data_IF_151992729687
#
_entry.id   IF_151992729687
#
_cell.length_a   1.000
_cell.length_b   1.000
_cell.length_c   1.000
_cell.angle_alpha   90.00
_cell.angle_beta   90.00
_cell.angle_gamma   90.00
#
_symmetry.space_group_name_H-M   'P 1'
#
loop_
_entity.id
_entity.type
_entity.pdbx_description
1 polymer ?
#
# COMPACT_ATOMS: atom_id res chain seq x y z
N UNK A 1 -17.80 -8.68 2.36
CA UNK A 1 -16.88 -9.90 2.08
C UNK A 1 -16.75 -11.10 1.15
N UNK A 2 -16.89 -10.12 -0.23
CA UNK A 2 -16.69 -10.88 -1.05
C UNK A 2 -17.17 -10.80 -2.38
N UNK A 3 -16.61 -9.29 -2.55
CA UNK A 3 -16.77 -8.44 -3.88
C UNK A 3 -15.46 -8.86 -4.48
N UNK A 4 -15.72 -8.73 -6.22
CA UNK A 4 -14.95 -8.27 -6.95
C UNK A 4 -13.65 -7.58 -6.57
N UNK A 5 -14.22 -6.25 -5.88
CA UNK A 5 -13.34 -5.67 -5.81
C UNK A 5 -12.22 -5.70 -4.28
N UNK A 6 -12.64 -6.69 -3.26
CA UNK A 6 -11.73 -6.96 -2.53
C UNK A 6 -11.00 -7.82 -2.81
N UNK A 7 -11.63 -8.76 -3.74
CA UNK A 7 -10.48 -9.95 -4.73
C UNK A 7 -9.22 -9.02 -4.75
N UNK A 8 -9.59 -7.77 -6.11
CA UNK A 8 -8.44 -7.04 -6.72
C UNK A 8 -7.94 -6.36 -5.53
N UNK A 9 -8.47 -5.81 -4.85
CA UNK A 9 -7.47 -5.07 -3.43
C UNK A 9 -6.66 -6.04 -2.57
N UNK A 10 -7.23 -7.38 -2.54
CA UNK A 10 -6.25 -8.47 -1.93
C UNK A 10 -5.34 -8.63 -2.88
N UNK A 11 -5.70 -9.15 -4.15
CA UNK A 11 -3.85 -9.36 -4.97
C UNK A 11 -3.14 -8.13 -5.65
N UNK A 12 -3.66 -7.26 -5.01
CA UNK A 12 -2.98 -5.44 -5.60
C UNK A 12 -1.85 -5.92 -3.83
N UNK A 13 -2.60 -5.88 -2.76
CA UNK A 13 -2.25 -5.83 -1.71
C UNK A 13 -1.04 -7.00 -1.56
N UNK A 14 -0.98 -8.17 -2.04
CA UNK A 14 -0.03 -9.25 -2.11
C UNK A 14 1.11 -8.76 -2.89
N UNK A 15 0.61 -8.25 -4.36
CA UNK A 15 1.20 -7.84 -5.30
C UNK A 15 2.50 -6.52 -4.46
N UNK A 16 2.36 -5.81 -4.40
CA UNK A 16 2.46 -4.35 -3.25
C UNK A 16 3.85 -5.12 -2.78
N UNK A 17 3.05 -5.64 -1.61
CA UNK A 17 4.28 -6.32 -0.60
C UNK A 17 5.22 -7.21 -0.96
N UNK A 18 4.73 -8.05 -2.18
CA UNK A 18 6.00 -8.33 -2.46
C UNK A 18 7.13 -7.92 -3.65
N UNK A 19 6.11 -6.76 -4.23
CA UNK A 19 7.68 -6.07 -4.46
C UNK A 19 8.35 -4.82 -3.99
N UNK A 20 7.81 -4.69 -2.62
CA UNK A 20 8.25 -4.04 -1.64
C UNK A 20 9.74 -5.13 -1.16
N UNK A 21 9.29 -6.50 -0.77
CA UNK A 21 9.85 -7.11 -0.13
C UNK A 21 11.50 -8.14 -0.97
N UNK A 22 11.11 -8.08 -2.48
CA UNK A 22 12.36 -8.66 -3.23
C UNK A 22 12.88 -7.12 -3.34
N UNK A 23 12.90 -6.23 -3.12
CA UNK A 23 13.96 -4.99 -3.16
C UNK A 23 14.79 -4.47 -4.33
N UNK A 24 13.69 -5.23 -5.41
CA UNK A 24 14.44 -5.08 -7.37
C UNK A 24 15.17 -3.96 -7.58
N UNK A 25 15.49 -2.88 -6.27
CA UNK A 25 16.09 -1.40 -6.75
C UNK A 25 15.32 -0.58 -6.12
N UNK A 26 15.77 0.45 -5.87
CA UNK A 26 14.98 1.95 -5.08
C UNK A 26 13.88 2.30 -5.85
N UNK A 27 13.83 1.89 -7.17
CA UNK A 27 12.63 2.62 -8.48
C UNK A 27 11.51 1.29 -7.87
N UNK A 28 11.98 0.03 -7.93
CA UNK A 28 10.97 -0.79 -8.10
C UNK A 28 10.17 -0.70 -6.55
N UNK A 29 10.81 -0.75 -5.48
CA UNK A 29 10.64 -0.61 -3.96
C UNK A 29 9.74 0.63 -3.67
N UNK A 30 10.02 2.25 -4.37
CA UNK A 30 9.10 2.93 -4.77
C UNK A 30 7.88 2.66 -5.32
N UNK A 31 8.27 2.10 -6.21
CA UNK A 31 6.67 1.76 -6.91
C UNK A 31 5.88 0.68 -6.39
N UNK A 32 6.39 -0.35 -5.31
CA UNK A 32 5.13 -0.96 -4.55
C UNK A 32 4.75 0.26 -3.28
N UNK A 33 5.68 0.92 -2.92
CA UNK A 33 4.75 1.39 -1.78
C UNK A 33 3.60 2.37 -2.57
N UNK A 34 3.70 3.00 -3.71
CA UNK A 34 2.67 3.76 -4.60
C UNK A 34 1.53 3.12 -4.60
N UNK A 35 1.86 1.71 -5.39
CA UNK A 35 0.88 0.37 -5.36
C UNK A 35 0.15 0.20 -4.00
N UNK A 36 0.79 0.11 -2.76
CA UNK A 36 0.44 0.04 -1.31
C UNK A 36 -0.35 1.12 -0.99
N UNK A 37 -0.16 2.39 -1.53
CA UNK A 37 -0.85 3.45 -1.29
C UNK A 37 -2.35 3.36 -1.82
N UNK A 38 -2.42 3.14 -3.03
CA UNK A 38 -3.86 2.77 -3.93
C UNK A 38 -4.63 1.39 -3.68
N UNK A 39 -3.99 0.51 -3.23
CA UNK A 39 -4.45 -0.51 -2.70
C UNK A 39 -5.54 -0.06 -0.69
N UNK A 40 -4.45 0.70 -0.21
CA UNK A 40 -4.70 1.00 0.95
C UNK A 40 -6.07 1.77 0.87
N UNK A 41 -5.83 2.62 -0.15
CA UNK A 41 -7.27 3.49 -0.32
C UNK A 41 -8.55 2.89 -0.27
N UNK A 42 -8.20 1.53 -1.44
CA UNK A 42 -9.28 0.66 -1.53
C UNK A 42 -10.19 0.18 -0.21
N UNK A 43 -9.31 -0.26 0.74
CA UNK A 43 -9.97 -0.94 1.65
C UNK A 43 -10.17 -0.18 2.66
N UNK A 44 -9.74 0.92 2.79
CA UNK A 44 -10.22 2.77 3.55
C UNK A 44 -12.22 2.41 2.72
N UNK A 45 -12.34 2.41 1.69
CA UNK A 45 -13.78 2.62 0.90
C UNK A 45 -14.25 1.34 1.28
N UNK A 46 -13.63 0.05 0.84
CA UNK A 46 -14.16 -1.09 1.37
C UNK A 46 -14.78 -0.92 2.63
N UNK A 47 -13.75 -0.63 3.71
CA UNK A 47 -13.81 -0.31 5.08
C UNK A 47 -14.89 -0.13 5.39
N UNK A 48 -15.41 1.45 5.21
CA UNK A 48 -16.07 2.23 5.25
C UNK A 48 -17.53 1.51 4.59
N UNK A 49 -17.63 1.23 3.05
CA UNK A 49 -19.36 1.16 3.02
C UNK A 49 -19.44 -0.59 3.42
N UNK A 50 -18.35 -1.07 3.99
CA UNK A 50 -18.92 -2.24 4.83
C UNK A 50 -19.00 -2.29 6.34
N UNK A 51 -19.07 -1.04 6.94
CA UNK A 51 -19.31 -0.79 8.60
C UNK A 51 -18.27 -1.49 9.16
N UNK A 52 -16.61 -1.95 8.66
CA UNK A 52 -15.47 -2.12 9.28
C UNK A 52 -14.87 -0.98 9.41
N UNK A 53 -15.45 -0.40 10.70
CA UNK A 53 -14.13 0.66 10.70
C UNK A 53 -12.97 0.49 11.52
N UNK A 54 -12.51 -0.78 11.84
CA UNK A 54 -11.12 -1.22 12.61
C UNK A 54 -9.99 -1.49 11.06
N UNK A 55 -11.12 -2.38 9.82
CA UNK A 55 -10.12 -2.03 8.18
C UNK A 55 -9.72 -0.70 8.01
N UNK A 56 -10.47 -0.07 7.72
CA UNK A 56 -10.77 1.28 7.31
C UNK A 56 -9.60 2.32 8.41
N UNK A 57 -9.21 1.95 9.51
CA UNK A 57 -8.55 2.69 10.03
C UNK A 57 -6.98 1.99 10.09
N UNK A 58 -7.39 0.87 10.25
CA UNK A 58 -5.80 0.54 9.62
C UNK A 58 -5.21 0.22 8.82
N UNK A 59 -5.98 0.43 7.69
CA UNK A 59 -5.51 1.13 5.89
C UNK A 59 -4.95 2.42 5.99
N UNK A 60 -5.93 2.99 7.21
CA UNK A 60 -5.45 4.81 7.07
C UNK A 60 -4.06 4.89 7.68
N UNK A 61 -3.64 4.02 8.36
CA UNK A 61 -2.32 4.34 8.95
C UNK A 61 -1.99 3.88 7.86
N UNK A 62 -1.95 2.59 7.39
CA UNK A 62 -0.83 1.98 6.48
C UNK A 62 -0.57 2.88 4.86
N UNK A 63 -1.78 4.09 4.88
CA UNK A 63 -1.56 4.53 3.57
C UNK A 63 -0.84 5.51 3.93
N UNK A 64 -0.47 6.16 5.92
CA UNK A 64 0.08 6.92 5.70
C UNK A 64 1.63 6.86 5.80
N UNK A 65 2.29 5.18 6.36
CA UNK A 65 3.54 4.96 6.03
C UNK A 65 3.55 4.78 4.66
N UNK A 66 2.93 4.20 4.04
CA UNK A 66 3.06 3.89 2.63
C UNK A 66 3.52 5.36 1.64
N UNK A 67 2.88 6.45 2.55
CA UNK A 67 3.40 7.57 1.54
C UNK A 67 4.22 7.79 1.45
N UNK A 68 4.66 8.18 3.19
CA UNK A 68 6.11 8.19 3.93
C UNK A 68 7.17 7.23 3.33
N UNK A 69 7.36 5.68 2.56
CA UNK A 69 7.58 5.20 2.13
C UNK A 69 8.18 5.68 0.75
N UNK A 70 6.77 6.02 -0.04
CA UNK A 70 7.26 6.14 -1.27
C UNK A 70 8.32 8.01 -1.21
N UNK A 71 8.14 8.87 -0.58
CA UNK A 71 8.86 9.97 0.11
C UNK A 71 10.74 9.45 0.23
N UNK A 72 10.36 8.36 1.23
CA UNK A 72 11.57 7.71 1.38
C UNK A 72 12.31 7.37 0.28
N UNK A 73 11.88 6.61 -0.49
CA UNK A 73 12.72 6.19 -1.37
C UNK A 73 12.75 7.12 -2.67
N UNK A 74 11.82 8.34 -3.41
CA UNK A 74 11.65 8.79 -4.08
C UNK A 74 13.05 10.06 -4.25
N UNK A 75 12.03 11.05 -2.89
CA UNK A 75 12.88 11.82 -2.56
C UNK A 75 14.12 12.35 -1.91
N UNK A 76 14.05 11.35 -1.02
CA UNK A 76 15.10 11.10 -0.34
C UNK A 76 16.22 10.24 -0.53
N UNK A 77 17.10 10.41 -0.80
CA UNK A 77 18.54 9.59 -0.87
C UNK A 77 19.38 9.50 0.37
N UNK A 78 19.03 8.95 1.44
CA UNK A 78 19.32 8.79 2.52
C UNK A 78 19.94 6.85 2.36
N UNK A 79 20.47 6.58 1.47
CA UNK A 79 21.53 5.58 0.99
C UNK A 79 21.97 5.77 -0.22
N UNK A 80 22.60 6.57 -0.50
CA UNK A 80 24.27 6.48 -1.19
C UNK A 80 25.02 6.22 -0.21
N UNK A 81 24.93 5.18 0.45
CA UNK A 81 26.39 4.71 1.05
C UNK A 81 26.76 2.98 -0.08
#
# INVERSE_FOLDING_TARGET
>A
MNGPLEWITSIGTVAAASMIAFDLGRRATAWGFVLFCLVSALWIYIGLTEDAVPLAAMNGVLLLINAWGVWQYWFHPKNSA
#
